data_IF_349960417303
#
_entry.id   IF_349960417303
#
_cell.length_a   1.000
_cell.length_b   1.000
_cell.length_c   1.000
_cell.angle_alpha   90.00
_cell.angle_beta   90.00
_cell.angle_gamma   90.00
#
_symmetry.space_group_name_H-M   'P 1'
#
loop_
_entity.id
_entity.type
_entity.pdbx_description
1 polymer ?
#
# COMPACT_ATOMS: atom_id res chain seq x y z
N UNK A 1 -5.90 27.83 31.02
CA UNK A 1 -5.47 26.67 30.95
C UNK A 1 -4.32 26.67 29.80
N UNK A 2 -3.01 26.66 29.70
CA UNK A 2 -2.07 26.78 28.30
C UNK A 2 -1.98 25.46 27.82
N UNK A 3 -2.14 25.61 26.34
CA UNK A 3 -2.29 24.40 25.64
C UNK A 3 -1.19 23.81 24.91
N UNK A 4 -0.46 22.88 25.21
CA UNK A 4 0.75 22.58 24.96
C UNK A 4 1.05 22.59 23.70
N UNK A 5 1.71 23.40 23.06
CA UNK A 5 2.00 23.82 21.76
C UNK A 5 3.11 22.52 21.26
N UNK A 6 2.93 22.28 20.13
CA UNK A 6 3.75 20.14 19.51
C UNK A 6 4.89 21.45 19.21
N UNK A 7 6.30 20.65 19.34
CA UNK A 7 7.65 21.08 19.36
C UNK A 7 7.71 20.60 18.06
N UNK A 8 7.12 19.72 17.49
CA UNK A 8 7.94 18.86 16.11
C UNK A 8 6.41 19.66 15.00
N UNK A 9 6.83 20.66 14.17
CA UNK A 9 6.15 20.90 12.91
C UNK A 9 6.33 19.32 12.16
N UNK A 10 4.77 19.05 11.38
CA UNK A 10 4.98 17.40 11.01
C UNK A 10 5.66 17.52 9.57
N UNK A 11 6.43 17.59 9.15
CA UNK A 11 7.14 17.69 7.73
C UNK A 11 5.95 16.94 6.47
N UNK A 12 5.02 17.74 6.55
CA UNK A 12 4.18 17.20 5.21
C UNK A 12 4.57 17.01 4.33
N UNK A 13 5.51 15.65 3.98
CA UNK A 13 5.75 14.94 2.88
C UNK A 13 4.67 15.51 1.85
N UNK A 14 5.24 16.80 0.73
CA UNK A 14 4.36 16.92 0.10
C UNK A 14 4.38 16.01 -1.25
N UNK A 15 3.58 15.57 -1.46
CA UNK A 15 2.79 14.49 -2.66
C UNK A 15 4.12 14.61 -3.78
N UNK A 16 5.13 13.98 -3.92
CA UNK A 16 6.20 14.04 -4.63
C UNK A 16 5.79 12.93 -5.82
N UNK A 17 6.04 13.17 -7.17
CA UNK A 17 5.99 12.07 -8.04
C UNK A 17 7.31 11.68 -8.04
N UNK A 18 8.00 10.44 -8.35
CA UNK A 18 9.02 9.87 -8.54
C UNK A 18 9.29 8.52 -7.43
N UNK A 19 10.63 8.48 -7.01
CA UNK A 19 10.67 7.30 -6.29
C UNK A 19 11.32 8.17 -4.88
N UNK A 20 10.30 8.50 -4.17
CA UNK A 20 10.99 8.97 -2.99
C UNK A 20 9.80 7.86 -2.02
N UNK A 21 10.24 8.65 -0.38
CA UNK A 21 9.71 7.83 0.74
C UNK A 21 8.40 7.60 0.57
N UNK A 22 7.71 8.49 0.40
CA UNK A 22 6.35 8.97 0.42
C UNK A 22 5.79 7.94 -1.07
N UNK A 23 5.83 7.53 -1.90
CA UNK A 23 5.79 6.70 -2.98
C UNK A 23 6.08 5.53 -2.79
N UNK A 24 7.13 5.30 -2.06
CA UNK A 24 7.27 3.55 -1.56
C UNK A 24 6.61 3.31 -0.70
N UNK A 25 6.49 4.37 0.38
CA UNK A 25 5.21 3.35 1.23
C UNK A 25 4.03 3.44 0.88
N UNK A 26 3.34 4.56 0.12
CA UNK A 26 2.13 4.04 -0.88
C UNK A 26 1.85 2.47 -1.48
N UNK A 27 3.11 2.65 -2.09
CA UNK A 27 2.86 1.27 -3.05
C UNK A 27 3.02 0.25 -2.69
N UNK A 28 3.96 0.35 -0.83
CA UNK A 28 4.22 -1.14 -0.38
C UNK A 28 2.65 -1.29 0.32
N UNK A 29 1.91 -0.64 0.38
CA UNK A 29 0.45 -0.48 1.03
C UNK A 29 -0.06 -1.05 0.08
N UNK A 30 -0.39 -0.33 -0.97
CA UNK A 30 -0.88 -1.02 -2.72
C UNK A 30 -0.97 -2.69 -2.49
N UNK A 31 0.44 -2.96 -2.28
CA UNK A 31 0.50 -4.20 -2.52
C UNK A 31 0.62 -5.08 -1.59
N UNK A 32 0.51 -5.10 -0.43
CA UNK A 32 -0.05 -5.39 0.76
C UNK A 32 -1.67 -5.86 0.51
N UNK A 33 -2.23 -4.90 0.30
CA UNK A 33 -4.13 -5.06 0.10
C UNK A 33 -3.64 -5.78 -1.41
N UNK A 34 -3.14 -5.63 -2.24
CA UNK A 34 -3.29 -6.42 -3.97
C UNK A 34 -3.30 -7.88 -3.30
N UNK A 35 -1.71 -7.73 -2.14
CA UNK A 35 -1.82 -9.53 -2.08
C UNK A 35 -3.11 -10.01 -1.40
N UNK A 36 -3.80 -9.35 -0.22
CA UNK A 36 -4.59 -9.89 0.15
C UNK A 36 -6.20 -10.37 -0.79
N UNK A 37 -6.07 -9.59 -1.52
CA UNK A 37 -7.32 -9.16 -2.73
C UNK A 37 -6.84 -11.39 -3.36
N UNK A 38 -5.66 -10.29 -3.80
CA UNK A 38 -5.44 -11.81 -4.83
C UNK A 38 -5.37 -13.09 -3.61
N UNK A 39 -5.43 -12.96 -2.62
CA UNK A 39 -5.62 -14.28 -1.92
C UNK A 39 -6.74 -15.30 -1.56
N UNK A 40 -7.63 -13.86 -1.69
CA UNK A 40 -9.20 -13.95 -1.22
C UNK A 40 -9.80 -14.76 -2.43
N UNK A 41 -9.66 -13.90 -3.84
CA UNK A 41 -9.82 -14.55 -5.02
C UNK A 41 -9.57 -16.04 -5.33
N UNK A 42 -8.09 -16.01 -5.01
CA UNK A 42 -7.56 -17.71 -5.26
C UNK A 42 -8.90 -18.59 -4.55
N UNK A 43 -9.06 -18.38 -3.20
CA UNK A 43 -9.89 -18.82 -2.21
C UNK A 43 -10.95 -19.27 -2.95
N UNK A 44 -12.00 -17.77 -3.10
CA UNK A 44 -13.45 -18.04 -3.84
C UNK A 44 -13.28 -18.76 -5.30
N UNK A 45 -12.46 -18.42 -6.62
CA UNK A 45 -12.60 -18.87 -7.58
C UNK A 45 -11.94 -20.46 -7.75
N UNK A 46 -10.86 -20.91 -6.54
CA UNK A 46 -10.35 -22.34 -6.48
C UNK A 46 -9.44 -22.02 -7.93
N UNK A 47 -9.23 -21.53 -8.47
CA UNK A 47 -8.13 -21.37 -9.73
C UNK A 47 -7.14 -20.20 -8.82
N UNK A 48 -5.70 -20.53 -9.07
CA UNK A 48 -4.38 -19.93 -8.76
C UNK A 48 -4.32 -18.71 -9.08
N UNK A 49 -3.87 -17.43 -8.96
CA UNK A 49 -3.14 -16.11 -10.20
C UNK A 49 -2.69 -16.49 -11.32
N UNK A 50 -1.81 -17.29 -11.32
CA UNK A 50 -0.60 -18.18 -12.21
C UNK A 50 -1.79 -18.21 -13.22
N UNK A 51 -2.60 -19.45 -13.18
CA UNK A 51 -3.63 -19.91 -13.96
C UNK A 51 -4.41 -18.99 -14.88
N UNK A 52 -4.66 -17.58 -14.01
CA UNK A 52 -5.03 -16.52 -14.96
C UNK A 52 -4.68 -15.78 -15.71
N UNK A 53 -3.48 -15.75 -15.74
CA UNK A 53 -2.19 -15.30 -16.41
C UNK A 53 -1.37 -16.41 -17.81
N UNK A 54 -2.02 -17.49 -17.54
CA UNK A 54 -2.52 -18.96 -18.56
C UNK A 54 -0.98 -19.81 -18.29
N UNK A 55 -0.25 -19.63 -17.16
CA UNK A 55 0.59 -20.81 -16.83
C UNK A 55 0.48 -21.90 -16.28
N UNK A 56 -0.64 -22.42 -16.30
CA UNK A 56 -1.37 -23.65 -15.90
C UNK A 56 -1.59 -24.68 -16.76
#
# INVERSE_FOLDING_TARGET
MSQPQPTTTPNLNEPKFGFNQYTERLNGRAAMIGFLITLAIEYFSGQGLLSWLGLS
#
